data_IF_369033461318
#
_entry.id   IF_369033461318
#
_cell.length_a   1.000
_cell.length_b   1.000
_cell.length_c   1.000
_cell.angle_alpha   90.00
_cell.angle_beta   90.00
_cell.angle_gamma   90.00
#
_symmetry.space_group_name_H-M   'P 1'
#
loop_
_entity.id
_entity.type
_entity.pdbx_description
1 polymer ?
#
# COMPACT_ATOMS: atom_id res chain seq x y z
N UNK A 1 2.39 11.99 2.04
CA UNK A 1 1.52 10.88 1.81
C UNK A 1 0.54 10.64 0.76
N UNK A 2 0.01 9.45 0.58
CA UNK A 2 -0.87 8.64 -0.25
C UNK A 2 -1.97 8.53 -0.34
N UNK A 3 -3.19 8.92 -1.13
CA UNK A 3 -4.36 8.52 -0.53
C UNK A 3 -4.99 6.93 -0.99
N UNK A 4 -5.40 6.03 0.16
CA UNK A 4 -5.72 4.86 -0.39
C UNK A 4 -6.77 4.80 -1.09
N UNK A 5 -6.66 4.38 -2.47
CA UNK A 5 -8.05 4.48 -3.57
C UNK A 5 -8.77 3.38 -3.53
N UNK A 6 -8.59 2.07 -2.94
CA UNK A 6 -8.97 0.76 -2.55
C UNK A 6 -8.31 -0.21 -1.48
N UNK A 7 -9.11 -0.57 -0.80
CA UNK A 7 -8.90 -1.91 -0.10
C UNK A 7 -9.14 -3.35 0.09
N UNK A 8 -8.83 -4.00 -0.23
CA UNK A 8 -9.81 -5.11 -0.48
C UNK A 8 -8.68 -6.60 0.57
N UNK A 9 -9.68 -6.93 1.61
CA UNK A 9 -9.42 -7.88 2.06
C UNK A 9 -9.36 -9.50 1.04
N UNK A 10 -8.61 -9.87 1.54
CA UNK A 10 -8.04 -11.16 0.07
C UNK A 10 -8.67 -12.07 0.89
N UNK A 11 -7.56 -12.44 2.06
CA UNK A 11 -8.32 -13.57 3.14
C UNK A 11 -8.56 -12.83 4.91
N UNK A 12 -8.21 -13.67 5.83
CA UNK A 12 -8.51 -12.91 7.23
C UNK A 12 -7.15 -12.76 7.59
N UNK A 13 -5.80 -12.87 6.62
CA UNK A 13 -4.44 -12.27 7.22
C UNK A 13 -4.32 -11.70 6.07
N UNK A 14 -4.40 -11.41 4.52
CA UNK A 14 -3.74 -10.65 3.51
C UNK A 14 -4.96 -10.15 3.09
N UNK A 15 -4.18 -8.52 2.96
CA UNK A 15 -5.19 -7.80 2.58
C UNK A 15 -4.48 -6.86 1.00
N UNK A 16 -5.10 -6.49 0.24
CA UNK A 16 -4.14 -5.61 -0.80
C UNK A 16 -4.92 -3.81 -0.77
N UNK A 17 -4.40 -3.26 -1.43
CA UNK A 17 -4.61 -1.87 -1.56
C UNK A 17 -4.01 -1.46 -2.55
N UNK A 18 -4.70 -0.34 -3.11
CA UNK A 18 -4.63 0.40 -4.06
C UNK A 18 -4.48 1.87 -4.00
N UNK A 19 -3.09 2.28 -3.95
CA UNK A 19 -2.72 4.23 -3.41
C UNK A 19 -2.45 4.92 -4.48
N UNK A 20 -3.58 6.00 -4.92
CA UNK A 20 -3.11 7.17 -5.59
C UNK A 20 -1.28 7.20 -5.51
N UNK A 21 -0.57 6.79 -6.12
CA UNK A 21 0.87 7.81 -6.19
C UNK A 21 1.31 7.70 -7.74
N UNK A 22 0.85 8.68 -8.20
CA UNK A 22 1.33 8.90 -9.75
C UNK A 22 2.81 8.84 -10.26
N UNK A 23 3.68 9.83 -9.16
CA UNK A 23 5.07 9.70 -8.99
C UNK A 23 5.35 8.42 -8.97
N UNK A 24 5.52 7.41 -8.52
CA UNK A 24 5.89 6.02 -7.94
C UNK A 24 5.36 5.09 -9.11
N UNK A 25 4.28 5.11 -9.45
CA UNK A 25 3.31 4.70 -10.51
C UNK A 25 4.31 4.80 -11.86
N UNK A 26 4.75 5.80 -11.73
CA UNK A 26 5.21 6.32 -13.47
C UNK A 26 6.48 5.86 -13.51
N UNK A 27 7.31 5.40 -12.15
CA UNK A 27 8.68 4.93 -12.51
C UNK A 27 8.46 3.82 -11.83
N UNK A 28 7.75 3.09 -11.17
CA UNK A 28 7.47 1.50 -11.02
C UNK A 28 8.45 0.63 -11.92
N UNK A 29 9.04 -0.59 -11.34
CA UNK A 29 9.25 -1.85 -12.35
C UNK A 29 8.93 -3.03 -11.50
N UNK A 30 8.60 -4.01 -12.09
CA UNK A 30 7.82 -5.06 -11.63
C UNK A 30 8.99 -5.56 -10.57
N UNK A 31 8.61 -5.88 -9.63
CA UNK A 31 9.81 -6.92 -8.31
C UNK A 31 10.32 -5.64 -7.26
N UNK A 32 9.55 -4.50 -7.67
CA UNK A 32 10.54 -3.17 -7.14
C UNK A 32 9.61 -3.30 -5.58
N UNK A 33 10.06 -2.25 -4.76
CA UNK A 33 9.28 -2.12 -3.41
C UNK A 33 9.42 -0.71 -2.85
N UNK A 34 7.77 -0.72 -2.23
CA UNK A 34 8.08 0.74 -1.72
C UNK A 34 8.08 0.72 0.05
N UNK A 35 8.85 1.79 0.50
CA UNK A 35 8.26 1.87 1.95
C UNK A 35 6.91 2.61 2.17
N UNK A 36 6.29 1.96 3.16
CA UNK A 36 4.55 2.40 3.55
C UNK A 36 4.82 2.29 5.07
N UNK A 37 3.99 3.62 5.85
CA UNK A 37 3.57 3.68 6.74
C UNK A 37 2.21 4.24 6.94
N UNK A 38 1.68 3.58 8.27
CA UNK A 38 -0.14 3.71 7.85
C UNK A 38 0.11 5.63 8.51
N UNK A 39 0.99 5.76 10.16
CA UNK A 39 0.54 7.35 10.44
C UNK A 39 2.56 7.99 9.96
N UNK A 40 2.53 9.00 10.73
CA UNK A 40 3.97 9.74 10.54
C UNK A 40 4.86 8.77 12.02
N UNK A 41 4.05 8.59 13.04
CA UNK A 41 4.98 8.02 13.55
C UNK A 41 5.25 6.46 13.64
N UNK A 42 4.35 5.84 12.86
CA UNK A 42 3.88 4.50 12.59
C UNK A 42 5.25 3.18 12.42
N UNK A 43 5.82 2.31 12.45
CA UNK A 43 6.52 1.61 11.42
C UNK A 43 6.51 1.82 10.43
N UNK A 44 7.77 1.44 9.34
CA UNK A 44 8.03 2.07 8.08
C UNK A 44 8.23 0.61 7.52
N UNK A 45 7.60 0.11 6.66
CA UNK A 45 7.24 -1.51 6.81
C UNK A 45 7.46 -0.97 4.66
N UNK A 46 8.56 -2.05 4.41
CA UNK A 46 9.11 -2.59 2.69
C UNK A 46 7.80 -3.13 2.26
N UNK A 47 6.89 -2.96 1.31
CA UNK A 47 6.55 -4.09 0.44
C UNK A 47 6.56 -4.09 -0.63
N UNK A 48 6.56 -5.12 -1.66
CA UNK A 48 6.77 -5.60 -3.03
C UNK A 48 5.94 -4.69 -3.66
N UNK A 49 5.89 -3.56 -5.12
CA UNK A 49 5.28 -3.43 -5.47
C UNK A 49 4.34 -4.86 -6.40
N UNK A 50 2.82 -4.82 -6.40
CA UNK A 50 2.19 -6.50 -6.50
C UNK A 50 1.76 -5.58 -7.94
N UNK A 51 1.50 -4.63 -8.43
CA UNK A 51 1.02 -4.18 -10.17
C UNK A 51 0.78 -2.68 -9.48
N UNK A 52 0.65 -2.10 -10.98
CA UNK A 52 1.00 -0.13 -10.65
C UNK A 52 0.22 -0.01 -12.43
N UNK A 53 -0.32 0.57 -12.00
CA UNK A 53 -1.00 1.62 -13.55
C UNK A 53 -0.69 3.13 -13.85
N UNK A 54 0.18 2.95 -14.91
CA UNK A 54 0.23 4.20 -14.96
C UNK A 54 -0.32 5.80 -15.31
N UNK A 55 -1.25 5.17 -16.02
CA UNK A 55 -2.68 5.92 -16.27
C UNK A 55 -2.97 6.18 -15.47
N UNK A 56 -3.62 5.34 -14.77
CA UNK A 56 -4.70 6.14 -13.37
C UNK A 56 -3.52 6.66 -12.53
N UNK A 57 -2.65 6.63 -12.23
CA UNK A 57 -1.10 6.53 -11.16
C UNK A 57 -1.34 6.23 -10.02
N UNK A 58 -1.74 4.89 -10.35
CA UNK A 58 -1.77 3.91 -9.19
C UNK A 58 -1.00 2.97 -9.10
N UNK A 59 -0.64 2.67 -7.52
CA UNK A 59 0.23 1.18 -7.12
C UNK A 59 -0.46 0.35 -6.38
N UNK A 60 -0.74 -0.87 -6.48
CA UNK A 60 -1.03 -1.90 -5.65
C UNK A 60 -0.11 -3.02 -4.68
N UNK A 61 -0.34 -2.47 -3.67
CA UNK A 61 0.29 -3.28 -2.38
C UNK A 61 -0.36 -4.76 -2.00
N UNK A 62 0.24 -5.56 -1.68
CA UNK A 62 -0.45 -6.93 -1.24
C UNK A 62 0.33 -6.73 0.34
N UNK A 63 -0.25 -7.51 0.90
CA UNK A 63 0.76 -7.58 2.61
C UNK A 63 0.10 -8.30 3.71
N UNK A 64 0.51 -9.19 3.86
CA UNK A 64 0.20 -9.56 5.31
C UNK A 64 -0.02 -9.48 6.82
N UNK A 65 -0.87 -9.82 7.08
CA UNK A 65 -1.12 -8.76 8.42
C UNK A 65 -0.44 -9.77 9.77
N UNK A 66 0.67 -9.60 9.91
CA UNK A 66 2.12 -10.34 10.49
C UNK A 66 2.74 -9.71 12.29
N UNK A 67 2.38 -8.62 12.09
CA UNK A 67 2.79 -7.91 13.30
C UNK A 67 1.69 -6.37 13.52
N UNK A 68 2.61 -5.90 14.55
CA UNK A 68 2.40 -4.74 14.74
C UNK A 68 2.42 -3.16 14.03
N UNK A 69 2.76 -3.44 13.10
CA UNK A 69 3.40 -2.55 11.84
C UNK A 69 2.30 -2.62 10.78
N UNK A 70 1.91 -4.22 10.28
CA UNK A 70 0.94 -4.72 9.19
C UNK A 70 -0.36 -4.19 9.80
N UNK A 71 -0.41 -5.06 11.32
CA UNK A 71 -2.03 -4.86 11.63
C UNK A 71 -2.75 -3.14 11.91
N UNK A 72 -1.47 -1.98 12.14
CA UNK A 72 -1.68 -0.49 12.19
C UNK A 72 -1.94 0.05 11.11
N UNK A 73 -1.55 -0.60 9.72
CA UNK A 73 -1.68 -0.51 8.24
C UNK A 73 -2.93 -0.98 8.03
N UNK A 74 -3.32 -2.21 8.31
CA UNK A 74 -4.70 -2.91 8.04
C UNK A 74 -5.63 -1.57 8.40
N UNK A 75 -5.81 -0.59 9.33
CA UNK A 75 -6.97 -0.12 10.26
C UNK A 75 -6.97 1.24 9.03
N UNK A 76 -5.98 1.43 8.36
CA UNK A 76 -6.44 2.27 7.42
C UNK A 76 -7.63 2.05 6.17
N UNK A 77 -8.64 3.02 6.12
CA UNK A 77 -9.54 2.47 5.00
C UNK A 77 -9.33 3.29 4.17
N UNK A 78 -9.98 3.20 2.77
CA UNK A 78 -10.18 4.07 1.88
C UNK A 78 -10.64 5.35 1.79
N UNK A 79 -10.00 5.94 1.08
CA UNK A 79 -10.19 7.36 1.02
C UNK A 79 -9.22 7.83 2.20
N UNK A 80 -8.63 7.48 2.96
CA UNK A 80 -7.72 7.90 3.93
C UNK A 80 -5.94 7.61 3.31
N UNK A 81 -5.24 8.53 3.88
CA UNK A 81 -4.12 8.12 3.74
C UNK A 81 -2.85 7.41 4.27
N UNK A 82 -1.61 7.14 3.71
CA UNK A 82 -0.63 6.45 4.40
C UNK A 82 0.70 6.71 3.44
#
# INVERSE_FOLDING_TARGET
>A
MVRVRKKEGLNETVSKMVLEAPMIAKKAQPGQFVIVRAKEESERIPLTIADYDRKEGTVTIIYQIVGAGTMELDTVREGEYV
#
